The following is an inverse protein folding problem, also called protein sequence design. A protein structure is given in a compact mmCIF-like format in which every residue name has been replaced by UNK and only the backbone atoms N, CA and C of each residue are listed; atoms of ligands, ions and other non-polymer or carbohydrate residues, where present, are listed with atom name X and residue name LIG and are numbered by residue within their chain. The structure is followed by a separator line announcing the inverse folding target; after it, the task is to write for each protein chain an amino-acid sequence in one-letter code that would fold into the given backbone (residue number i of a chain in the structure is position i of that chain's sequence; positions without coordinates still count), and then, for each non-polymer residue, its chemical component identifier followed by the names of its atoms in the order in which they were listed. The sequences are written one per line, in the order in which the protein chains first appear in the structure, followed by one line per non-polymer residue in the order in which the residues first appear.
data_IF_945492748515
#
_entry.id   IF_945492748515
#
_cell.length_a   1.000
_cell.length_b   1.000
_cell.length_c   1.000
_cell.angle_alpha   90.00
_cell.angle_beta   90.00
_cell.angle_gamma   90.00
#
_symmetry.space_group_name_H-M   'P 1'
#
loop_
_entity.id
_entity.type
_entity.pdbx_description
1 polymer ?
#
# COMPACT_ATOMS: atom_id res chain seq x y z
N UNK A 1 -69.29 -30.58 30.39
CA UNK A 1 -69.00 -29.76 29.52
C UNK A 1 -68.48 -28.17 30.37
N UNK A 2 -67.62 -27.87 29.45
CA UNK A 2 -66.88 -26.36 29.67
C UNK A 2 -66.52 -25.61 28.55
N UNK A 3 -66.78 -24.15 28.27
CA UNK A 3 -67.13 -23.37 26.65
C UNK A 3 -65.76 -23.18 26.56
N UNK A 4 -65.36 -23.64 25.01
CA UNK A 4 -63.52 -23.22 24.34
C UNK A 4 -63.54 -21.40 24.64
N UNK A 5 -62.49 -21.05 24.77
CA UNK A 5 -62.01 -19.80 24.75
C UNK A 5 -61.03 -20.26 23.49
N UNK A 6 -62.13 -18.98 22.16
CA UNK A 6 -61.63 -18.51 21.19
C UNK A 6 -60.36 -17.82 21.30
N UNK A 7 -58.68 -17.97 20.91
CA UNK A 7 -57.76 -17.55 21.17
C UNK A 7 -57.02 -16.52 19.62
N UNK A 8 -57.50 -15.18 19.66
CA UNK A 8 -57.54 -14.12 18.97
C UNK A 8 -56.38 -14.03 17.73
N UNK A 9 -56.54 -14.13 16.62
CA UNK A 9 -55.30 -14.28 15.71
C UNK A 9 -54.63 -12.88 15.52
N UNK A 10 -53.66 -12.29 16.01
CA UNK A 10 -52.95 -11.28 16.34
C UNK A 10 -52.34 -11.08 14.99
N UNK A 11 -52.66 -9.86 14.08
CA UNK A 11 -52.28 -9.62 12.51
C UNK A 11 -50.78 -9.60 12.73
N UNK A 12 -50.03 -10.45 11.61
CA UNK A 12 -48.91 -9.79 11.79
C UNK A 12 -48.44 -9.02 10.99
N UNK A 13 -48.01 -7.79 11.60
CA UNK A 13 -47.98 -6.77 10.43
C UNK A 13 -47.08 -6.47 9.27
N UNK A 14 -47.15 -6.45 7.78
CA UNK A 14 -46.63 -6.40 7.10
C UNK A 14 -45.66 -5.37 7.49
N UNK A 15 -44.37 -5.72 7.68
CA UNK A 15 -43.04 -4.88 7.24
C UNK A 15 -43.01 -4.74 5.92
N UNK A 16 -43.47 -3.37 5.88
CA UNK A 16 -43.33 -2.82 4.32
C UNK A 16 -41.47 -2.54 4.31
N UNK A 17 -41.15 -3.44 3.41
CA UNK A 17 -39.55 -2.99 3.09
C UNK A 17 -39.68 -1.90 2.12
N UNK A 18 -39.27 -0.61 2.40
CA UNK A 18 -38.71 0.72 1.85
C UNK A 18 -37.44 -0.04 1.14
N UNK A 19 -37.96 0.26 -0.18
CA UNK A 19 -36.77 -0.34 -1.68
C UNK A 19 -36.04 1.29 -1.33
N UNK A 20 -34.81 0.81 -0.77
CA UNK A 20 -33.70 1.63 -0.47
C UNK A 20 -33.42 2.22 -1.89
N UNK A 21 -33.50 3.59 -1.99
CA UNK A 21 -32.98 4.22 -3.63
C UNK A 21 -31.42 3.84 -3.73
N UNK A 22 -31.01 3.26 -4.72
CA UNK A 22 -29.82 2.84 -5.18
C UNK A 22 -29.06 4.19 -5.91
N UNK A 23 -28.50 4.89 -5.20
CA UNK A 23 -27.56 5.97 -5.86
C UNK A 23 -26.11 5.09 -6.70
N UNK A 24 -26.13 5.86 -7.79
CA UNK A 24 -24.93 4.86 -8.74
C UNK A 24 -24.31 6.12 -8.94
N UNK A 25 -24.23 7.53 -9.21
CA UNK A 25 -23.58 8.72 -8.97
C UNK A 25 -23.78 10.00 -8.04
N UNK A 26 -22.94 10.78 -7.89
CA UNK A 26 -22.89 11.91 -6.79
C UNK A 26 -24.42 12.70 -6.92
N UNK A 27 -24.47 13.25 -8.59
CA UNK A 27 -25.89 14.20 -8.60
C UNK A 27 -27.13 13.24 -8.68
N UNK A 28 -26.82 12.13 -8.07
CA UNK A 28 -28.28 11.11 -7.87
C UNK A 28 -28.58 11.19 -6.30
N UNK A 29 -27.28 12.30 -5.53
CA UNK A 29 -27.49 12.63 -4.00
C UNK A 29 -28.08 13.58 -3.63
N UNK A 30 -29.13 13.56 -2.73
CA UNK A 30 -29.76 15.06 -2.46
C UNK A 30 -28.66 15.94 -2.21
N UNK A 31 -29.61 17.08 -2.35
CA UNK A 31 -28.67 18.45 -2.50
C UNK A 31 -26.97 18.63 -3.25
N UNK A 32 -26.40 17.42 -4.12
CA UNK A 32 -26.01 17.52 -5.01
C UNK A 32 -26.72 17.34 -6.46
N UNK A 33 -26.31 18.84 -7.38
CA UNK A 33 -26.78 19.08 -8.55
C UNK A 33 -25.32 18.80 -9.44
N UNK A 34 -25.53 18.77 -10.19
CA UNK A 34 -24.10 19.01 -11.53
C UNK A 34 -23.15 20.27 -11.03
N UNK A 35 -23.30 21.01 -11.04
CA UNK A 35 -22.47 22.13 -10.62
C UNK A 35 -21.48 21.59 -9.36
N UNK A 36 -22.32 21.06 -8.32
CA UNK A 36 -22.09 20.88 -7.00
C UNK A 36 -21.08 19.50 -7.43
N UNK A 37 -21.38 18.36 -8.20
CA UNK A 37 -20.92 17.03 -7.98
C UNK A 37 -19.39 17.58 -8.87
N UNK A 38 -19.53 18.68 -9.91
CA UNK A 38 -18.21 19.08 -10.63
C UNK A 38 -17.31 18.91 -9.57
N UNK A 39 -17.68 20.43 -8.53
CA UNK A 39 -16.94 20.66 -7.46
C UNK A 39 -15.93 20.11 -6.85
N UNK A 40 -17.29 18.98 -6.16
CA UNK A 40 -16.40 17.55 -5.56
C UNK A 40 -15.63 17.10 -5.81
N UNK A 41 -15.22 16.65 -7.62
CA UNK A 41 -14.62 16.05 -8.34
C UNK A 41 -12.98 16.39 -8.45
N UNK A 42 -13.17 18.37 -8.56
CA UNK A 42 -12.02 19.01 -8.81
C UNK A 42 -11.49 18.53 -7.24
N UNK A 43 -12.20 18.51 -6.46
CA UNK A 43 -11.06 18.26 -5.24
C UNK A 43 -10.73 16.86 -4.62
N UNK A 44 -11.22 15.90 -5.26
CA UNK A 44 -11.15 14.44 -5.57
C UNK A 44 -11.60 13.57 -4.96
N UNK A 45 -13.61 13.90 -4.92
CA UNK A 45 -14.76 13.11 -4.27
C UNK A 45 -15.11 12.94 -6.06
N UNK A 46 -14.78 11.93 -6.29
CA UNK A 46 -15.54 10.58 -7.86
C UNK A 46 -16.19 10.06 -7.18
N UNK A 47 -16.58 9.67 -6.12
CA UNK A 47 -17.61 8.26 -5.90
C UNK A 47 -18.22 8.77 -4.55
N UNK A 48 -19.55 8.56 -4.75
CA UNK A 48 -20.24 8.49 -3.03
C UNK A 48 -19.99 7.71 -2.14
N UNK A 49 -18.85 6.37 -2.44
CA UNK A 49 -17.58 6.16 -0.92
C UNK A 49 -16.68 7.32 -0.67
N UNK A 50 -15.84 7.79 -1.87
CA UNK A 50 -14.85 8.66 -1.46
C UNK A 50 -15.68 10.11 -0.53
N UNK A 51 -16.93 10.21 -1.40
CA UNK A 51 -17.84 11.39 -0.51
C UNK A 51 -18.09 11.27 1.12
N UNK A 52 -18.40 10.13 1.11
CA UNK A 52 -18.56 9.77 2.52
C UNK A 52 -17.91 9.89 3.49
N UNK A 53 -16.50 9.46 3.08
CA UNK A 53 -15.61 9.82 4.31
C UNK A 53 -14.82 10.96 4.60
N UNK A 54 -15.55 12.34 3.87
CA UNK A 54 -15.38 13.87 3.41
C UNK A 54 -15.16 14.47 4.73
N UNK A 55 -14.74 15.21 4.77
CA UNK A 55 -15.22 16.20 6.39
C UNK A 55 -15.79 17.66 5.97
N UNK A 56 -16.60 17.97 6.97
CA UNK A 56 -17.31 19.13 6.23
C UNK A 56 -16.23 20.52 6.32
N UNK A 57 -15.18 20.51 6.85
CA UNK A 57 -14.61 21.54 7.05
C UNK A 57 -13.65 21.35 5.21
N UNK A 58 -13.14 19.88 4.75
CA UNK A 58 -13.00 19.64 3.56
C UNK A 58 -13.85 20.74 2.30
N UNK A 59 -15.04 20.23 1.90
CA UNK A 59 -15.90 20.51 1.14
C UNK A 59 -15.95 22.27 1.83
N UNK A 60 -16.26 22.91 2.78
CA UNK A 60 -16.09 24.05 2.91
C UNK A 60 -15.24 24.79 2.54
N UNK A 61 -13.89 24.46 2.39
CA UNK A 61 -12.51 25.04 1.99
C UNK A 61 -13.07 25.02 0.08
N UNK A 62 -13.66 23.71 -0.07
CA UNK A 62 -13.86 24.15 -1.39
C UNK A 62 -15.22 25.02 -2.10
N UNK A 63 -15.86 26.20 -1.16
CA UNK A 63 -17.21 26.67 -1.45
C UNK A 63 -18.01 26.16 -1.67
N UNK A 64 -18.27 25.03 -0.93
CA UNK A 64 -19.69 24.51 -0.01
C UNK A 64 -20.08 24.80 1.13
N UNK A 65 -20.82 25.17 1.58
CA UNK A 65 -21.04 26.13 2.76
C UNK A 65 -21.14 24.80 4.03
N UNK A 66 -21.12 24.78 5.22
CA UNK A 66 -20.78 24.12 6.11
C UNK A 66 -22.48 22.97 6.56
N UNK A 67 -23.52 23.94 5.99
CA UNK A 67 -24.97 22.71 6.50
C UNK A 67 -25.06 22.27 5.73
N UNK A 68 -24.69 22.71 4.03
CA UNK A 68 -24.79 21.85 2.73
C UNK A 68 -23.34 20.66 2.45
N UNK A 69 -22.60 21.16 3.02
CA UNK A 69 -21.64 19.65 3.46
C UNK A 69 -22.35 18.80 4.38
N UNK A 70 -22.37 18.92 5.44
CA UNK A 70 -23.25 18.29 6.56
C UNK A 70 -24.20 17.37 5.37
N UNK A 71 -25.25 17.74 5.09
CA UNK A 71 -26.23 17.61 4.12
C UNK A 71 -25.78 16.32 3.08
N UNK A 72 -25.04 16.67 2.54
CA UNK A 72 -24.31 15.53 1.58
C UNK A 72 -23.88 14.77 1.66
N UNK A 73 -22.80 14.78 3.47
CA UNK A 73 -22.06 13.51 3.72
C UNK A 73 -22.83 12.74 4.15
N UNK A 74 -23.81 13.26 4.94
CA UNK A 74 -24.94 12.37 5.28
C UNK A 74 -25.65 11.58 4.83
N UNK A 75 -25.82 12.12 3.11
CA UNK A 75 -27.09 11.57 2.33
C UNK A 75 -25.67 10.47 1.59
N UNK A 76 -24.43 11.37 1.78
CA UNK A 76 -23.42 10.17 0.80
C UNK A 76 -23.30 8.73 2.01
N UNK A 77 -23.39 8.69 3.25
CA UNK A 77 -23.09 7.65 4.14
C UNK A 77 -24.50 6.68 4.01
N UNK A 78 -25.66 7.58 4.00
CA UNK A 78 -26.77 6.74 4.19
C UNK A 78 -26.78 6.14 3.19
N UNK A 79 -25.89 6.21 1.74
CA UNK A 79 -26.66 5.74 0.22
C UNK A 79 -25.19 4.69 0.28
N UNK A 80 -24.43 4.32 1.09
CA UNK A 80 -23.44 3.43 1.21
C UNK A 80 -24.23 1.97 2.46
N UNK A 81 -24.19 1.26 1.96
CA UNK A 81 -24.26 -0.10 2.41
C UNK A 81 -23.25 -0.01 2.86
N UNK A 82 -23.10 0.05 4.41
CA UNK A 82 -21.87 -0.92 5.54
C UNK A 82 -22.15 -2.39 5.77
N UNK A 83 -21.78 -2.76 4.96
CA UNK A 83 -21.34 -4.18 4.64
C UNK A 83 -20.28 -4.80 5.77
N UNK A 84 -21.03 -5.07 6.96
CA UNK A 84 -20.70 -6.39 7.99
C UNK A 84 -20.35 -7.70 7.78
N UNK A 85 -19.25 -8.01 7.63
CA UNK A 85 -18.95 -9.66 6.86
C UNK A 85 -18.23 -10.27 8.54
N UNK A 86 -18.67 -11.56 8.08
CA UNK A 86 -17.96 -12.26 8.96
C UNK A 86 -16.45 -12.62 8.93
N UNK A 87 -15.68 -13.12 9.71
CA UNK A 87 -14.40 -13.63 9.46
C UNK A 87 -14.15 -14.39 8.21
N UNK A 88 -15.06 -15.28 7.90
CA UNK A 88 -15.62 -16.56 7.24
C UNK A 88 -15.80 -16.24 5.87
N UNK A 89 -16.26 -14.72 5.75
CA UNK A 89 -16.70 -14.26 4.69
C UNK A 89 -15.58 -13.78 3.80
N UNK A 90 -14.65 -12.21 4.99
CA UNK A 90 -13.45 -12.18 4.78
C UNK A 90 -12.31 -13.07 4.21
N UNK A 91 -12.22 -14.01 4.47
CA UNK A 91 -11.03 -15.07 4.16
C UNK A 91 -11.90 -15.18 2.99
N UNK A 92 -12.71 -15.60 2.27
CA UNK A 92 -13.24 -15.85 0.74
C UNK A 92 -12.62 -14.37 0.17
N UNK A 93 -13.03 -13.05 0.44
CA UNK A 93 -12.70 -11.85 0.23
C UNK A 93 -11.12 -12.04 -0.29
N UNK A 94 -10.30 -12.30 0.75
CA UNK A 94 -8.72 -12.14 0.91
C UNK A 94 -8.14 -13.31 -0.01
N UNK A 95 -9.33 -14.17 -0.59
CA UNK A 95 -8.44 -15.62 -1.42
C UNK A 95 -7.99 -14.61 -2.88
N UNK A 96 -8.58 -13.19 -3.37
CA UNK A 96 -7.53 -12.56 -4.06
C UNK A 96 -6.44 -12.24 -4.22
N UNK A 97 -5.81 -12.06 -2.70
CA UNK A 97 -4.84 -11.74 -2.07
C UNK A 97 -3.69 -12.49 -2.99
N UNK A 98 -2.64 -11.46 -3.46
CA UNK A 98 -1.31 -12.36 -4.67
C UNK A 98 -0.47 -12.39 -3.74
N UNK A 99 0.45 -12.60 -3.83
CA UNK A 99 1.68 -12.66 -3.20
C UNK A 99 2.88 -12.20 -4.49
N UNK A 100 4.53 -11.76 -4.27
CA UNK A 100 5.06 -11.66 -5.44
C UNK A 100 6.53 -12.37 -4.40
N UNK A 101 7.16 -13.17 -5.00
CA UNK A 101 8.53 -13.48 -5.02
C UNK A 101 9.47 -12.69 -4.58
N UNK A 102 10.03 -12.84 -3.57
CA UNK A 102 11.28 -12.11 -3.05
C UNK A 102 12.89 -12.63 -4.17
N UNK A 103 12.44 -13.73 -4.61
CA UNK A 103 13.58 -14.60 -5.22
C UNK A 103 14.36 -15.64 -4.46
N UNK A 104 14.06 -15.55 -3.19
CA UNK A 104 14.88 -16.26 -2.10
C UNK A 104 13.55 -16.94 -0.96
N UNK A 105 13.63 -17.91 -1.22
CA UNK A 105 12.76 -18.83 -0.58
C UNK A 105 12.92 -18.50 0.94
N UNK A 106 13.90 -18.87 1.75
CA UNK A 106 14.14 -18.11 2.88
C UNK A 106 13.52 -16.99 3.11
N UNK A 107 13.75 -15.57 2.36
CA UNK A 107 13.33 -14.40 2.78
C UNK A 107 11.59 -14.96 2.77
N UNK A 108 10.80 -15.33 1.14
CA UNK A 108 9.80 -15.75 1.49
C UNK A 108 8.86 -16.13 2.53
N UNK A 109 9.57 -17.28 2.98
CA UNK A 109 9.25 -18.24 3.88
C UNK A 109 8.54 -16.84 4.96
N UNK A 110 9.70 -15.89 5.05
CA UNK A 110 9.59 -14.99 6.26
C UNK A 110 9.06 -14.37 6.55
N UNK A 111 8.39 -14.11 5.70
CA UNK A 111 7.60 -12.51 5.30
C UNK A 111 6.34 -13.93 4.52
N UNK A 112 6.42 -14.72 5.08
CA UNK A 112 4.26 -15.52 4.45
C UNK A 112 4.31 -15.62 3.47
N UNK A 113 5.26 -16.01 2.62
CA UNK A 113 5.62 -16.16 1.09
C UNK A 113 5.65 -15.33 -0.28
N UNK A 114 6.11 -13.99 0.29
CA UNK A 114 6.37 -13.45 -0.43
C UNK A 114 5.94 -12.04 -0.23
N UNK A 115 5.87 -10.96 -0.73
CA UNK A 115 5.19 -9.54 -0.79
C UNK A 115 4.02 -9.76 -0.91
N UNK A 116 2.88 -9.02 -0.18
CA UNK A 116 1.40 -9.59 -0.21
C UNK A 116 0.80 -7.81 -1.01
N UNK A 117 -0.04 -8.49 -1.47
CA UNK A 117 -1.11 -7.62 -2.54
C UNK A 117 -1.97 -6.75 -1.22
N UNK A 118 -2.48 -5.31 -1.53
CA UNK A 118 -3.12 -4.73 -0.78
C UNK A 118 -2.78 -4.38 0.59
N UNK A 119 -1.23 -4.40 0.57
CA UNK A 119 -0.55 -4.11 1.97
C UNK A 119 0.39 -3.31 1.50
N UNK A 120 1.01 -2.36 2.39
CA UNK A 120 2.66 -2.09 2.23
C UNK A 120 3.67 -2.83 3.28
N UNK A 121 4.39 -3.03 2.39
CA UNK A 121 6.03 -3.68 3.39
C UNK A 121 7.10 -2.90 2.79
N UNK A 122 7.88 -2.49 4.25
CA UNK A 122 8.47 -1.55 4.34
C UNK A 122 10.21 -2.43 4.34
N UNK A 123 10.99 -2.22 3.37
CA UNK A 123 12.45 -2.35 4.08
C UNK A 123 13.45 -1.61 4.10
N UNK A 124 13.63 -1.55 5.06
CA UNK A 124 14.73 -0.67 5.93
C UNK A 124 16.01 -1.05 6.87
N UNK A 125 17.08 -0.54 6.66
CA UNK A 125 18.19 -0.65 6.69
C UNK A 125 19.36 0.37 6.26
N UNK A 126 20.41 0.13 6.97
CA UNK A 126 21.61 1.25 6.30
C UNK A 126 22.26 1.11 4.97
N UNK A 127 23.00 2.15 4.49
CA UNK A 127 23.49 1.87 3.11
C UNK A 127 23.66 0.96 2.70
N UNK A 128 23.75 0.74 1.29
CA UNK A 128 24.03 -1.02 0.57
C UNK A 128 23.40 -2.32 1.48
N UNK A 129 22.60 -2.06 2.16
CA UNK A 129 21.98 -3.18 3.06
C UNK A 129 21.01 -3.70 1.54
N UNK A 130 20.66 -3.56 0.80
CA UNK A 130 20.33 -4.25 -0.70
C UNK A 130 18.56 -3.90 -0.65
N UNK A 131 18.19 -2.85 -0.22
CA UNK A 131 17.06 -2.26 -0.34
C UNK A 131 16.38 -2.21 -1.67
N UNK A 132 17.27 -1.51 -2.23
CA UNK A 132 17.02 -0.97 -4.13
C UNK A 132 17.28 -2.36 -4.57
N UNK A 133 18.15 -3.45 -4.27
CA UNK A 133 18.16 -4.86 -5.23
C UNK A 133 17.45 -4.94 -4.36
N UNK A 134 16.36 -5.13 -3.83
CA UNK A 134 14.98 -6.11 -3.34
C UNK A 134 14.33 -5.40 -4.18
N UNK A 135 14.00 -4.28 -4.50
CA UNK A 135 13.07 -3.50 -5.63
C UNK A 135 13.35 -3.72 -6.65
N UNK A 136 14.31 -3.96 -7.46
CA UNK A 136 14.65 -4.40 -8.76
C UNK A 136 13.95 -5.40 -8.65
N UNK A 137 14.72 -6.38 -8.08
CA UNK A 137 14.21 -8.05 -7.83
C UNK A 137 12.82 -7.91 -7.87
N UNK A 138 11.96 -7.30 -7.31
CA UNK A 138 10.21 -7.36 -6.75
C UNK A 138 9.72 -6.97 -8.40
N UNK A 139 10.26 -5.35 -9.15
CA UNK A 139 9.97 -4.90 -9.99
C UNK A 139 9.92 -6.19 -11.07
N UNK A 140 11.27 -7.15 -11.60
CA UNK A 140 10.98 -8.08 -12.49
C UNK A 140 10.04 -9.49 -11.93
N UNK A 141 9.97 -9.66 -10.50
CA UNK A 141 9.29 -10.89 -10.35
C UNK A 141 8.12 -10.73 -10.39
N UNK A 142 7.48 -9.10 -10.17
CA UNK A 142 5.53 -9.11 -10.29
C UNK A 142 5.73 -9.47 -11.63
N UNK A 143 6.41 -9.41 -12.41
CA UNK A 143 5.73 -10.11 -14.01
C UNK A 143 5.74 -11.57 -14.40
N UNK A 144 6.17 -12.36 -13.56
CA UNK A 144 6.55 -13.71 -13.63
C UNK A 144 4.75 -14.16 -13.64
N UNK A 145 4.57 -15.29 -14.50
CA UNK A 145 3.24 -15.98 -13.68
C UNK A 145 3.10 -16.58 -12.23
N UNK A 146 1.96 -16.44 -12.08
CA UNK A 146 1.69 -16.76 -10.48
C UNK A 146 2.36 -18.20 -10.04
N UNK A 147 2.20 -19.14 -10.91
CA UNK A 147 3.06 -20.70 -10.47
C UNK A 147 4.16 -20.40 -10.67
N UNK A 148 5.11 -19.08 -10.52
CA UNK A 148 6.14 -18.45 -10.83
C UNK A 148 6.65 -17.73 -9.54
N UNK A 149 5.50 -17.54 -8.74
CA UNK A 149 5.91 -16.39 -7.57
C UNK A 149 5.41 -15.00 -8.24
N UNK A 150 4.85 -14.65 -9.47
CA UNK A 150 4.15 -12.97 -9.85
C UNK A 150 2.79 -13.04 -9.75
N UNK A 151 2.87 -11.80 -10.97
CA UNK A 151 1.15 -11.30 -10.59
C UNK A 151 1.17 -11.59 -11.90
N UNK A 152 1.50 -11.64 -13.10
CA UNK A 152 1.26 -11.51 -14.25
C UNK A 152 0.85 -9.68 -14.76
N UNK A 153 1.92 -9.06 -13.84
CA UNK A 153 1.52 -7.82 -13.85
C UNK A 153 3.02 -7.02 -14.29
N UNK A 154 2.16 -5.45 -13.75
CA UNK A 154 3.53 -4.59 -14.53
C UNK A 154 3.82 -3.45 -12.91
N UNK A 155 5.09 -2.98 -12.78
CA UNK A 155 5.54 -2.46 -11.80
C UNK A 155 5.64 -0.69 -12.13
N UNK A 156 5.42 -0.09 -11.06
CA UNK A 156 5.57 1.17 -10.84
C UNK A 156 6.51 1.97 -9.99
N UNK A 157 7.87 2.24 -10.22
CA UNK A 157 8.61 2.46 -9.46
C UNK A 157 8.96 4.32 -9.58
N UNK A 158 8.74 4.82 -8.43
CA UNK A 158 9.15 6.01 -7.86
C UNK A 158 10.48 6.05 -7.26
N UNK A 159 11.36 6.69 -7.67
CA UNK A 159 12.65 6.90 -7.45
C UNK A 159 13.18 8.04 -6.94
N UNK A 160 13.27 8.05 -5.88
CA UNK A 160 14.03 9.37 -5.02
C UNK A 160 15.48 10.04 -4.79
N UNK A 161 16.02 8.84 -5.29
CA UNK A 161 17.54 8.61 -5.11
C UNK A 161 18.61 8.52 -6.31
N UNK A 162 17.47 8.37 -7.08
CA UNK A 162 18.34 7.77 -8.46
C UNK A 162 19.15 6.95 -8.78
N UNK A 163 18.89 5.48 -7.96
CA UNK A 163 19.22 4.51 -7.80
C UNK A 163 18.87 3.72 -8.54
N UNK A 164 18.14 3.80 -9.63
CA UNK A 164 17.39 2.94 -10.20
C UNK A 164 18.36 2.66 -11.46
N UNK A 165 18.62 1.15 -12.26
CA UNK A 165 19.40 1.10 -13.00
C UNK A 165 19.10 -0.53 -13.55
N UNK A 166 19.05 -0.02 -15.36
CA UNK A 166 18.10 -0.49 -16.17
C UNK A 166 19.30 -2.23 -16.65
N UNK A 167 20.26 -2.04 -16.55
CA UNK A 167 21.00 -3.11 -16.43
C UNK A 167 21.09 -3.96 -15.43
N UNK A 168 20.37 -3.78 -14.41
CA UNK A 168 20.44 -4.75 -13.17
C UNK A 168 19.12 -5.27 -13.56
N UNK A 169 17.79 -4.76 -13.88
CA UNK A 169 16.68 -5.30 -14.49
C UNK A 169 17.12 -6.09 -15.33
N UNK A 170 17.70 -5.70 -16.48
CA UNK A 170 17.82 -6.96 -17.54
C UNK A 170 18.87 -7.93 -17.21
N UNK A 171 19.63 -8.34 -16.45
CA UNK A 171 20.42 -9.32 -15.72
C UNK A 171 19.54 -9.84 -14.80
N UNK A 172 18.56 -9.51 -13.92
CA UNK A 172 17.80 -10.16 -13.19
C UNK A 172 16.67 -10.65 -13.87
N UNK A 173 15.98 -10.14 -15.37
CA UNK A 173 15.34 -10.89 -16.16
C UNK A 173 15.53 -11.66 -16.99
N UNK A 174 16.77 -11.68 -17.57
CA UNK A 174 17.34 -12.91 -18.41
C UNK A 174 17.66 -13.98 -17.08
N UNK A 175 18.32 -13.61 -15.82
CA UNK A 175 18.30 -14.76 -14.89
C UNK A 175 16.84 -15.68 -14.91
N UNK A 176 15.94 -14.69 -14.45
CA UNK A 176 14.34 -15.86 -14.30
C UNK A 176 13.58 -16.18 -15.55
N UNK A 177 14.54 -15.90 -16.91
CA UNK A 177 13.65 -16.53 -18.09
C UNK A 177 12.85 -15.36 -18.90
N UNK A 178 12.78 -13.96 -18.72
CA UNK A 178 11.87 -13.31 -19.22
C UNK A 178 12.51 -12.53 -19.92
N UNK A 179 12.17 -12.15 -21.18
CA UNK A 179 12.94 -11.04 -22.50
C UNK A 179 13.50 -10.11 -21.59
N UNK A 180 14.67 -9.35 -21.89
CA UNK A 180 15.03 -8.03 -20.69
C UNK A 180 14.44 -7.14 -21.38
N UNK A 181 14.07 -7.12 -22.50
CA UNK A 181 13.63 -5.46 -22.88
C UNK A 181 12.22 -5.55 -22.62
N UNK A 182 11.42 -6.50 -22.83
CA UNK A 182 9.81 -6.59 -22.71
C UNK A 182 9.96 -6.72 -20.96
N UNK A 183 11.07 -6.78 -20.13
CA UNK A 183 10.42 -6.59 -18.71
C UNK A 183 11.11 -5.45 -18.34
N UNK A 184 11.70 -4.32 -19.20
CA UNK A 184 12.22 -3.13 -18.90
C UNK A 184 10.46 -2.30 -19.40
N UNK A 185 9.99 -3.03 -20.28
CA UNK A 185 9.07 -2.21 -20.85
C UNK A 185 7.89 -2.03 -19.51
N UNK A 186 7.57 -3.35 -19.17
CA UNK A 186 6.89 -3.30 -17.94
C UNK A 186 7.26 -2.73 -16.59
N UNK A 187 8.16 -2.20 -16.87
CA UNK A 187 8.22 -0.77 -15.56
C UNK A 187 8.39 0.00 -15.80
N UNK A 188 7.40 0.86 -15.40
CA UNK A 188 6.60 2.81 -15.85
C UNK A 188 7.63 2.74 -14.68
N UNK A 189 8.70 3.84 -14.64
CA UNK A 189 9.74 4.66 -13.83
C UNK A 189 9.40 5.92 -13.79
N UNK A 190 9.28 6.50 -12.71
CA UNK A 190 9.39 8.43 -12.81
C UNK A 190 10.63 8.35 -11.16
N UNK A 191 11.10 9.79 -12.04
CA UNK A 191 11.81 10.25 -10.79
C UNK A 191 11.39 10.99 -10.14
N UNK A 192 11.67 11.39 -8.96
CA UNK A 192 10.69 12.65 -8.07
C UNK A 192 11.95 13.23 -7.31
N UNK A 193 11.62 14.63 -7.98
CA UNK A 193 12.65 15.42 -7.48
C UNK A 193 12.64 16.22 -6.00
N UNK A 194 11.38 16.35 -5.66
CA UNK A 194 11.28 16.58 -4.20
C UNK A 194 10.00 15.76 -3.60
N UNK A 195 9.69 16.44 -2.00
CA UNK A 195 8.30 15.19 -1.40
C UNK A 195 6.85 16.19 -2.59
N UNK A 196 7.26 17.18 -2.80
CA UNK A 196 5.73 17.66 -3.46
C UNK A 196 5.41 16.61 -4.86
N UNK A 197 6.87 17.00 -5.52
CA UNK A 197 6.75 15.59 -6.96
C UNK A 197 6.65 14.59 -6.77
N UNK A 198 6.98 14.16 -5.44
CA UNK A 198 6.87 12.39 -4.76
C UNK A 198 5.02 12.46 -4.55
N UNK A 199 4.61 13.21 -3.92
CA UNK A 199 3.29 13.28 -3.49
C UNK A 199 2.62 13.27 -4.66
N UNK A 200 2.52 14.37 -6.13
CA UNK A 200 1.99 14.13 -6.97
C UNK A 200 1.66 13.26 -7.96
N UNK A 201 3.20 12.52 -8.02
CA UNK A 201 3.43 11.60 -9.03
C UNK A 201 2.08 10.25 -8.49
N UNK A 202 2.28 9.85 -7.15
CA UNK A 202 1.12 8.65 -6.31
C UNK A 202 0.01 9.75 -6.32
N UNK A 203 -0.50 11.04 -6.45
CA UNK A 203 -1.71 11.20 -6.72
C UNK A 203 -2.40 10.97 -7.93
N UNK A 204 -1.53 10.99 -9.12
CA UNK A 204 -1.68 10.93 -10.22
C UNK A 204 -1.41 9.27 -10.64
N UNK A 205 -1.01 8.67 -9.96
CA UNK A 205 -0.69 7.11 -10.42
C UNK A 205 -2.15 6.37 -11.15
N UNK A 206 -3.31 6.64 -10.53
CA UNK A 206 -4.58 6.13 -10.77
C UNK A 206 -4.72 5.41 -12.37
N UNK A 207 -4.69 6.41 -13.12
CA UNK A 207 -4.43 6.32 -14.26
C UNK A 207 -3.52 5.22 -15.16
N UNK A 208 -2.24 5.34 -14.70
CA UNK A 208 -0.98 5.04 -15.02
C UNK A 208 -1.43 3.12 -14.24
N UNK A 209 -1.64 2.91 -13.64
CA UNK A 209 -1.91 1.55 -12.70
C UNK A 209 -2.93 1.33 -13.39
N UNK A 210 -3.82 1.18 -13.82
CA UNK A 210 -4.81 1.01 -14.60
C UNK A 210 -4.62 0.60 -16.30
N UNK A 211 -3.71 1.57 -16.69
CA UNK A 211 -3.33 1.08 -18.17
C UNK A 211 -2.40 0.27 -18.57
N UNK A 212 -1.86 0.05 -17.56
CA UNK A 212 -0.58 -0.47 -17.44
C UNK A 212 -0.65 -1.96 -16.61
N UNK A 213 -1.50 -2.27 -15.95
CA UNK A 213 -2.18 -2.91 -15.12
C UNK A 213 -1.20 -3.44 -14.16
N UNK A 214 -0.57 -2.31 -13.56
CA UNK A 214 0.29 -2.50 -12.25
C UNK A 214 0.00 -3.10 -11.17
N UNK A 215 0.83 -3.92 -10.61
CA UNK A 215 0.67 -4.97 -9.39
C UNK A 215 1.72 -5.12 -8.48
N UNK A 216 2.16 -4.12 -8.65
CA UNK A 216 3.24 -3.58 -7.61
C UNK A 216 3.55 -2.22 -7.42
N UNK A 217 3.34 -1.24 -6.60
CA UNK A 217 4.10 0.31 -6.54
C UNK A 217 5.28 -0.01 -5.55
N UNK A 218 6.19 1.13 -6.03
CA UNK A 218 7.87 0.69 -5.37
C UNK A 218 7.84 2.39 -5.17
N UNK A 219 8.33 2.89 -4.13
CA UNK A 219 8.79 4.14 -3.86
C UNK A 219 10.06 4.00 -3.28
N UNK A 220 11.12 4.29 -3.99
CA UNK A 220 12.74 4.08 -3.58
C UNK A 220 13.40 5.44 -3.52
N UNK A 221 13.68 6.00 -1.98
CA UNK A 221 13.12 5.61 -0.69
C UNK A 221 12.14 6.90 -0.60
N UNK A 222 10.85 6.25 0.33
CA UNK A 222 10.13 6.90 1.06
C UNK A 222 10.57 8.39 1.74
N UNK A 223 11.78 8.28 2.29
CA UNK A 223 11.68 9.71 3.40
C UNK A 223 12.60 10.11 3.19
N UNK A 224 13.61 10.05 1.73
CA UNK A 224 14.19 10.78 1.46
C UNK A 224 14.33 12.47 0.96
N UNK A 225 13.24 12.94 0.46
CA UNK A 225 12.89 14.42 0.26
C UNK A 225 12.37 14.71 1.50
N UNK A 226 11.20 13.72 2.70
CA UNK A 226 11.00 14.55 3.34
C UNK A 226 11.87 14.39 4.60
N UNK A 227 13.07 14.38 4.54
CA UNK A 227 14.01 14.52 5.76
C UNK A 227 14.86 15.50 5.16
N UNK A 228 15.27 15.79 3.78
CA UNK A 228 16.06 16.81 3.66
C UNK A 228 15.57 17.81 3.14
N UNK A 229 14.11 18.07 2.63
CA UNK A 229 13.49 19.13 3.09
C UNK A 229 12.80 19.97 4.59
N UNK A 230 12.12 18.88 5.20
CA UNK A 230 11.56 19.46 6.72
C UNK A 230 12.74 19.26 7.63
N UNK A 231 13.68 20.15 8.04
CA UNK A 231 15.11 20.14 8.48
C UNK A 231 14.58 20.65 10.00
N UNK A 232 15.05 20.50 10.72
CA UNK A 232 14.26 20.65 12.26
C UNK A 232 13.33 20.56 13.03
N UNK A 233 13.31 20.73 14.61
CA UNK A 233 12.16 19.94 15.29
C UNK A 233 10.84 20.78 14.91
N UNK A 234 10.72 21.90 14.57
CA UNK A 234 9.59 22.67 14.57
C UNK A 234 8.82 22.22 13.03
N UNK A 235 9.67 21.83 12.11
CA UNK A 235 8.85 21.12 10.84
C UNK A 235 8.44 19.78 10.85
N UNK A 236 8.43 19.39 12.15
CA UNK A 236 8.49 17.65 12.23
C UNK A 236 6.81 17.12 12.21
N UNK A 237 6.01 18.30 12.99
CA UNK A 237 4.61 17.62 12.66
C UNK A 237 3.81 18.24 11.25
N UNK A 238 4.20 19.02 10.24
CA UNK A 238 4.20 18.97 8.82
C UNK A 238 4.50 17.77 8.29
N UNK A 239 5.51 17.52 8.62
CA UNK A 239 6.43 16.21 7.47
C UNK A 239 5.61 15.02 8.03
N UNK A 240 5.35 14.80 9.18
CA UNK A 240 4.50 13.70 9.99
C UNK A 240 3.49 13.21 8.99
N UNK A 241 2.62 15.03 8.95
CA UNK A 241 1.24 15.16 8.38
C UNK A 241 1.05 14.58 6.79
N UNK A 242 1.85 15.15 6.85
CA UNK A 242 2.54 14.84 4.88
C UNK A 242 2.60 13.48 4.56
N UNK A 243 3.59 12.94 5.36
CA UNK A 243 4.14 11.52 5.02
C UNK A 243 2.92 10.25 5.22
N UNK A 244 1.56 10.97 6.25
CA UNK A 244 0.65 10.31 6.93
C UNK A 244 0.04 9.57 5.93
N UNK A 245 -0.29 11.09 5.05
CA UNK A 245 -1.34 11.69 4.10
C UNK A 245 -0.82 11.15 3.13
N UNK A 246 0.52 10.61 2.12
CA UNK A 246 1.20 9.87 1.64
C UNK A 246 1.02 8.45 1.34
N UNK A 247 1.30 7.96 2.39
CA UNK A 247 1.41 6.62 2.96
C UNK A 247 -0.21 5.97 2.80
N UNK A 248 -1.08 6.71 3.39
CA UNK A 248 -2.68 6.12 3.17
C UNK A 248 -3.08 6.51 1.98
N UNK A 249 -2.64 6.88 0.69
CA UNK A 249 -2.49 7.35 -0.43
C UNK A 249 -2.47 6.36 -1.26
N UNK A 250 -0.98 5.96 -0.98
CA UNK A 250 -0.42 4.48 -1.34
C UNK A 250 -0.91 3.45 -1.09
N UNK A 251 -1.33 3.08 0.50
CA UNK A 251 -2.14 1.94 0.75
C UNK A 251 -3.79 1.41 -0.10
N UNK A 252 -4.55 3.10 -0.22
CA UNK A 252 -5.81 2.77 -1.13
C UNK A 252 -5.40 2.30 -2.57
N UNK A 253 -4.19 3.37 -3.13
CA UNK A 253 -4.00 2.67 -4.26
C UNK A 253 -3.61 0.98 -4.48
N UNK A 254 -2.59 0.69 -3.36
CA UNK A 254 -2.99 -0.69 -3.31
C UNK A 254 -3.68 -1.65 -3.11
N UNK A 255 -4.90 -0.87 -2.62
CA UNK A 255 -6.08 -2.03 -2.07
C UNK A 255 -7.13 -1.54 -3.33
N UNK A 256 -7.08 -1.04 -3.85
CA UNK A 256 -8.30 -0.63 -4.87
C UNK A 256 -7.25 -1.23 -6.51
N UNK A 257 -6.80 -1.43 -6.62
CA UNK A 257 -6.06 -1.95 -7.84
C UNK A 257 -5.24 -3.76 -7.47
N UNK A 258 -5.54 -3.87 -6.09
CA UNK A 258 -5.12 -5.20 -5.67
C UNK A 258 -4.02 -5.75 -6.21
N UNK A 259 -3.07 -4.50 -5.41
CA UNK A 259 -1.10 -4.57 -5.67
C UNK A 259 -0.24 -4.21 -4.75
N UNK A 260 0.46 -4.75 -4.34
CA UNK A 260 1.48 -5.11 -3.49
C UNK A 260 1.83 -3.21 -3.76
N UNK A 261 2.52 -2.93 -2.43
CA UNK A 261 3.02 -1.66 -2.09
C UNK A 261 4.17 -1.96 -1.07
N UNK A 262 5.51 -1.51 -1.45
CA UNK A 262 7.10 -1.64 -0.98
C UNK A 262 7.17 0.04 -0.87
N UNK A 263 8.15 0.11 0.13
CA UNK A 263 8.94 1.24 0.32
C UNK A 263 10.15 0.93 1.32
N UNK A 264 11.28 1.71 0.85
CA UNK A 264 12.23 1.61 1.75
C UNK A 264 12.44 2.76 2.11
N UNK A 265 12.87 2.52 3.40
CA UNK A 265 13.52 3.27 3.92
C UNK A 265 14.89 3.56 5.06
N UNK A 266 15.87 4.55 5.39
CA UNK A 266 16.78 4.78 5.70
C UNK A 266 16.59 4.26 7.24
N UNK A 267 17.91 4.07 8.04
CA UNK A 267 17.94 4.40 9.33
C UNK A 267 18.89 5.07 10.04
N UNK A 268 18.53 5.92 11.15
CA UNK A 268 19.55 6.71 12.04
C UNK A 268 20.02 5.89 12.92
N UNK A 269 21.32 5.97 13.35
CA UNK A 269 21.79 5.52 14.71
C UNK A 269 20.95 5.80 16.08
N UNK A 270 21.43 5.82 17.05
CA UNK A 270 21.16 6.11 18.09
C UNK A 270 22.20 5.91 18.87
N UNK A 271 23.01 7.02 19.13
CA UNK A 271 23.99 6.98 20.24
C UNK A 271 23.76 6.89 21.38
N UNK A 272 22.72 6.74 22.21
CA UNK A 272 22.55 6.52 23.34
C UNK A 272 22.18 5.13 23.69
N UNK A 273 22.10 3.88 22.67
CA UNK A 273 21.75 2.61 23.23
C UNK A 273 22.92 1.69 22.39
N UNK A 274 23.78 1.74 22.46
CA UNK A 274 24.98 0.92 22.49
C UNK A 274 24.67 -0.19 22.71
N UNK A 275 24.18 -0.92 23.58
CA UNK A 275 23.41 -2.30 24.05
C UNK A 275 22.34 -3.00 23.51
N UNK A 276 21.55 -2.15 22.93
CA UNK A 276 20.08 -3.27 22.47
C UNK A 276 20.20 -3.50 21.14
N UNK A 277 19.88 -4.69 21.03
CA UNK A 277 19.46 -5.36 19.98
C UNK A 277 19.28 -4.45 18.61
N UNK A 278 18.56 -3.42 18.55
CA UNK A 278 18.09 -2.68 18.02
C UNK A 278 18.54 -1.17 18.18
N UNK A 279 19.95 -0.98 17.92
CA UNK A 279 20.77 0.58 18.00
C UNK A 279 20.45 1.41 16.74
N UNK A 280 19.42 1.21 15.93
CA UNK A 280 19.03 1.71 14.94
C UNK A 280 17.33 1.93 14.69
N UNK A 281 16.72 3.15 14.38
CA UNK A 281 15.58 3.54 14.15
C UNK A 281 15.76 3.97 12.45
N UNK A 282 13.92 3.54 12.05
CA UNK A 282 13.95 3.82 10.58
C UNK A 282 13.23 5.31 10.78
N UNK A 283 13.98 5.88 9.66
CA UNK A 283 13.35 7.49 9.60
C UNK A 283 11.74 7.33 9.09
N UNK A 284 11.12 8.34 9.89
CA UNK A 284 9.84 8.74 9.30
C UNK A 284 9.15 8.09 11.01
N UNK A 285 9.48 7.50 11.74
CA UNK A 285 9.30 7.66 13.10
C UNK A 285 7.72 6.70 12.88
N UNK A 286 6.76 6.86 14.01
CA UNK A 286 5.83 6.68 14.31
C UNK A 286 4.75 5.78 12.81
N UNK A 287 4.87 6.87 12.13
CA UNK A 287 3.65 7.23 11.75
C UNK A 287 4.27 6.15 10.23
N UNK A 288 5.50 6.08 9.53
CA UNK A 288 5.80 4.70 8.68
C UNK A 288 5.72 3.58 9.30
N UNK A 289 5.96 3.17 10.66
CA UNK A 289 5.81 2.11 11.35
C UNK A 289 4.10 2.04 11.51
N UNK A 290 3.74 2.49 11.51
CA UNK A 290 2.08 2.34 11.82
C UNK A 290 1.33 1.98 10.47
N UNK A 291 1.88 2.81 9.35
CA UNK A 291 0.93 2.03 7.64
C UNK A 291 1.39 0.90 7.57
N UNK A 292 2.67 0.67 7.48
CA UNK A 292 3.07 -0.26 6.75
C UNK A 292 2.83 -1.82 7.72
N UNK A 293 2.17 -2.63 6.87
CA UNK A 293 1.95 -3.89 7.36
C UNK A 293 2.92 -4.85 8.21
N UNK A 294 4.23 -4.95 6.92
CA UNK A 294 5.26 -6.12 7.00
C UNK A 294 6.53 -4.75 7.00
N UNK A 295 7.12 -4.87 8.33
CA UNK A 295 8.18 -4.61 8.58
C UNK A 295 9.67 -5.45 8.56
N UNK A 296 10.83 -4.75 7.28
CA UNK A 296 11.64 -6.13 7.41
C UNK A 296 12.93 -5.01 7.45
N UNK A 297 13.83 -5.64 8.58
CA UNK A 297 15.25 -4.56 9.03
C UNK A 297 16.22 -5.37 7.98
N UNK A 298 16.82 -4.52 7.41
CA UNK A 298 17.97 -5.27 6.59
C UNK A 298 19.22 -4.65 7.22
N UNK A 299 20.27 -6.03 7.00
CA UNK A 299 21.79 -5.39 7.28
C UNK A 299 22.77 -6.40 6.28
N UNK A 300 23.69 -5.80 6.78
CA UNK A 300 25.03 -6.72 5.71
C UNK A 300 25.60 -7.69 7.08
N UNK A 301 25.69 -8.69 6.49
CA UNK A 301 26.38 -10.12 7.43
C UNK A 301 28.03 -9.99 6.94
N UNK A 302 28.08 -10.84 7.57
CA UNK A 302 29.97 -11.18 7.43
C UNK A 302 29.70 -12.44 6.14
N UNK A 303 30.76 -12.14 5.42
CA UNK A 303 30.68 -12.77 3.85
C UNK A 303 30.27 -11.74 2.89
N UNK A 304 31.15 -12.24 1.45
CA UNK A 304 30.42 -11.28 0.07
C UNK A 304 29.11 -11.50 0.00
N UNK A 305 28.09 -10.06 -0.02
CA UNK A 305 27.34 -10.15 -0.54
C UNK A 305 26.02 -10.61 0.14
N UNK A 306 26.59 -11.61 1.81
CA UNK A 306 25.25 -11.69 2.56
C UNK A 306 24.34 -11.05 3.29
N UNK A 307 23.38 -11.47 2.81
CA UNK A 307 22.14 -10.25 3.73
C UNK A 307 21.60 -10.70 4.93
N UNK A 308 21.00 -10.37 6.03
CA UNK A 308 20.32 -10.99 6.90
C UNK A 308 19.07 -10.11 6.94
N UNK A 309 18.37 -10.68 6.57
CA UNK A 309 16.52 -9.88 7.05
C UNK A 309 16.21 -10.45 8.21
N UNK A 310 15.67 -9.04 9.29
CA UNK A 310 14.98 -9.57 10.29
C UNK A 310 13.14 -9.04 10.01
N UNK A 311 12.13 -9.53 10.65
CA UNK A 311 10.97 -9.37 10.30
C UNK A 311 10.81 -9.00 12.14
N UNK A 312 10.77 -7.73 11.84
CA UNK A 312 10.62 -6.85 13.32
C UNK A 312 8.98 -6.35 13.28
N UNK A 313 8.14 -6.10 12.22
CA UNK A 313 6.56 -6.15 12.38
C UNK A 313 5.87 -7.13 11.50
N UNK A 314 4.19 -7.57 11.48
CA UNK A 314 3.84 -8.22 10.96
C UNK A 314 2.25 -8.37 11.78
N UNK A 315 1.30 -8.44 11.03
CA UNK A 315 -0.07 -8.85 11.65
C UNK A 315 -0.31 -10.04 12.23
N UNK A 316 0.40 -11.02 11.53
CA UNK A 316 0.25 -12.30 12.01
C UNK A 316 1.43 -13.43 11.83
N UNK A 317 2.42 -12.53 11.50
CA UNK A 317 3.63 -13.47 11.73
C UNK A 317 4.65 -13.50 12.94
N UNK A 318 5.46 -14.43 13.25
CA UNK A 318 6.16 -13.99 14.36
C UNK A 318 7.52 -13.74 13.98
N UNK A 319 8.24 -12.99 14.76
CA UNK A 319 9.54 -12.30 14.76
C UNK A 319 10.61 -13.20 14.03
N UNK A 320 11.42 -13.33 13.15
CA UNK A 320 12.56 -13.98 12.46
C UNK A 320 14.01 -13.51 12.07
N UNK A 321 14.29 -14.28 11.67
CA UNK A 321 15.44 -13.74 10.60
C UNK A 321 15.35 -14.82 9.57
N UNK A 322 15.86 -14.15 8.02
CA UNK A 322 16.13 -15.06 7.28
C UNK A 322 17.72 -14.25 6.21
N UNK A 323 18.57 -15.41 5.62
CA UNK A 323 19.55 -15.26 5.20
C UNK A 323 19.38 -15.31 3.72
N UNK A 324 19.82 -14.27 3.08
CA UNK A 324 20.03 -14.49 1.49
C UNK A 324 21.12 -13.68 1.11
N UNK A 325 21.74 -13.55 -0.41
CA UNK A 325 22.84 -13.44 -1.36
C UNK A 325 22.16 -12.40 -2.25
N UNK A 326 23.39 -11.37 -2.46
CA UNK A 326 22.93 -10.40 -3.79
C UNK A 326 23.86 -11.12 -4.82
N UNK A 327 23.70 -11.48 -5.91
CA UNK A 327 24.31 -12.21 -6.86
C UNK A 327 24.22 -10.88 -8.32
N UNK A 328 24.71 -12.09 -9.10
CA UNK A 328 24.84 -11.16 -10.98
C UNK A 328 23.38 -11.40 -10.85
N UNK A 329 22.84 -12.49 -10.56
CA UNK A 329 21.40 -13.18 -11.29
C UNK A 329 20.46 -12.56 -10.06
N UNK A 330 20.61 -12.05 -9.18
CA UNK A 330 19.37 -11.21 -8.48
C UNK A 330 20.05 -11.51 -7.10
N UNK A 331 18.71 -11.65 -6.10
CA UNK A 331 18.35 -12.16 -5.04
C UNK A 331 18.23 -14.02 -4.94
N UNK A 332 18.58 -14.48 -4.05
CA UNK A 332 19.21 -16.01 -4.21
C UNK A 332 19.24 -16.56 -2.83
N UNK A 333 18.93 -17.62 -2.21
CA UNK A 333 19.14 -18.53 -1.16
C UNK A 333 20.66 -18.63 -0.95
N UNK A 334 21.49 -18.23 0.04
CA UNK A 334 22.57 -19.17 0.33
C UNK A 334 22.77 -20.97 0.08
N UNK A 335 23.32 -21.16 -0.68
CA UNK A 335 23.66 -22.44 -1.20
C UNK A 335 24.33 -22.72 0.26
N UNK A 336 23.23 -24.14 0.25
CA UNK A 336 23.51 -24.86 1.89
C UNK A 336 25.09 -26.01 1.45
N UNK A 337 26.15 -25.13 1.70
CA UNK A 337 27.23 -26.40 1.43
C UNK A 337 26.99 -27.78 2.35
N UNK A 338 26.82 -29.14 0.89
CA UNK A 338 26.79 -30.23 1.49
C UNK A 338 27.55 -31.06 2.05
#
# INVERSE_FOLDING_TARGET
MPRGRRAGRRGVGEVVEEKKKVYLRLEDLPSVGNATAQKLREIGYSTIEALATATVSELAAAGIGEKRAAEIISAAREAIEVSWVTAKELAELKKTVGRITTGSKSLDGLIGGGVETQSITEFFGEYGSGKSQLCHQLAVNVQLPPERGGLNGAALYIDTENTFRIERIMQMAKHVGLDPDEACERIIYAEAYNSDHQVLLLEKADKVIKENNVRLIIIDSLTSHFRSEYVGRQNLPERQQKLNKHMHRLLKLARAFNAAAVVTNQVMARPDEFFSAMAVLPVGGHVVGHVSHTRVYLRKAAGRNVRIARLVASPYLPEGEAIFRITENGIEDLEQEK
#
